data_IF_793144817743
#
_entry.id   IF_793144817743
#
_cell.length_a   1.000
_cell.length_b   1.000
_cell.length_c   1.000
_cell.angle_alpha   90.00
_cell.angle_beta   90.00
_cell.angle_gamma   90.00
#
_symmetry.space_group_name_H-M   'P 1'
#
loop_
_entity.id
_entity.type
_entity.pdbx_description
1 polymer ?
#
# COMPACT_ATOMS: atom_id res chain seq x y z
N UNK A 1 28.74 -55.12 26.64
CA UNK A 1 28.40 -53.77 27.34
C UNK A 1 28.61 -52.84 25.74
N UNK A 2 27.51 -52.35 25.43
CA UNK A 2 27.17 -51.22 23.96
C UNK A 2 28.58 -51.99 22.81
N UNK A 3 27.17 -53.01 21.51
CA UNK A 3 27.79 -52.71 20.65
C UNK A 3 26.51 -52.81 19.25
N UNK A 4 26.80 -52.44 18.63
CA UNK A 4 25.75 -51.92 17.24
C UNK A 4 25.13 -50.56 16.68
N UNK A 5 25.76 -50.10 15.94
CA UNK A 5 25.63 -49.51 14.85
C UNK A 5 24.72 -50.17 14.34
N UNK A 6 23.74 -49.07 13.58
CA UNK A 6 22.69 -49.61 12.70
C UNK A 6 22.27 -48.22 11.40
N UNK A 7 22.46 -48.35 10.64
CA UNK A 7 22.45 -47.79 9.50
C UNK A 7 21.12 -48.29 8.26
N UNK A 8 20.62 -47.59 7.54
CA UNK A 8 19.15 -47.84 6.24
C UNK A 8 18.33 -47.18 6.94
N UNK A 9 17.57 -46.51 6.02
CA UNK A 9 17.74 -46.36 4.55
C UNK A 9 16.41 -45.60 3.99
N UNK A 10 16.46 -44.42 3.65
CA UNK A 10 15.87 -44.12 2.31
C UNK A 10 14.28 -44.60 1.94
N UNK A 11 13.33 -43.45 1.45
CA UNK A 11 12.29 -43.68 0.51
C UNK A 11 11.82 -42.39 0.68
N UNK A 12 11.46 -41.58 -0.67
CA UNK A 12 10.69 -40.29 -1.11
C UNK A 12 10.04 -40.92 -2.21
N UNK A 13 9.00 -40.78 -2.21
CA UNK A 13 8.04 -40.05 -3.45
C UNK A 13 6.50 -39.81 -2.81
N UNK A 14 6.51 -38.61 -4.09
CA UNK A 14 4.90 -38.73 -4.75
C UNK A 14 3.86 -38.57 -4.11
N UNK A 15 3.12 -37.41 -3.61
CA UNK A 15 2.28 -36.62 -5.14
C UNK A 15 0.90 -37.45 -5.07
N UNK A 16 -0.37 -36.55 -5.11
CA UNK A 16 -1.65 -37.42 -5.35
C UNK A 16 -2.78 -37.03 -3.84
N UNK A 17 -3.62 -36.41 -3.43
CA UNK A 17 -4.93 -36.02 -4.72
C UNK A 17 -5.46 -34.88 -3.67
N UNK A 18 -6.15 -33.86 -4.38
CA UNK A 18 -7.24 -33.06 -3.44
C UNK A 18 -8.43 -33.95 -4.38
N UNK A 19 -9.51 -33.67 -3.73
CA UNK A 19 -10.73 -34.50 -4.09
C UNK A 19 -11.53 -35.32 -3.58
N UNK A 20 -11.95 -35.79 -2.49
CA UNK A 20 -13.40 -35.74 -2.43
C UNK A 20 -14.34 -36.05 -1.04
N UNK A 21 -15.44 -34.72 -0.77
CA UNK A 21 -15.90 -34.99 0.65
C UNK A 21 -17.29 -34.19 0.70
N UNK A 22 -18.35 -34.86 0.47
CA UNK A 22 -19.73 -34.59 0.14
C UNK A 22 -20.36 -34.48 1.46
N UNK A 23 -21.05 -33.68 1.37
CA UNK A 23 -22.41 -33.22 2.25
C UNK A 23 -23.47 -32.32 1.53
N UNK A 24 -24.06 -32.77 1.14
CA UNK A 24 -25.68 -32.10 0.83
C UNK A 24 -26.45 -32.29 2.12
N UNK A 25 -27.24 -31.61 2.97
CA UNK A 25 -28.46 -32.27 3.22
C UNK A 25 -28.89 -30.70 4.07
N UNK A 26 -29.96 -30.25 2.83
CA UNK A 26 -31.12 -29.84 2.99
C UNK A 26 -31.58 -29.79 4.68
N UNK A 27 -31.46 -28.26 4.38
CA UNK A 27 -33.51 -27.34 4.65
C UNK A 27 -34.56 -28.29 6.04
N UNK A 28 -34.48 -26.98 6.65
CA UNK A 28 -35.88 -27.06 7.26
C UNK A 28 -35.47 -25.91 8.32
N UNK A 29 -35.90 -25.07 8.01
CA UNK A 29 -36.58 -23.78 9.38
C UNK A 29 -38.07 -23.73 8.46
N UNK A 30 -39.15 -23.96 9.20
CA UNK A 30 -40.46 -23.40 9.34
C UNK A 30 -40.76 -22.33 8.60
N UNK A 31 -41.36 -21.85 7.63
CA UNK A 31 -41.73 -20.32 7.80
C UNK A 31 -43.43 -20.22 8.74
N UNK A 32 -43.43 -18.67 9.21
CA UNK A 32 -44.87 -18.94 9.78
C UNK A 32 -45.73 -17.94 8.41
N UNK A 33 -46.71 -17.84 8.39
CA UNK A 33 -47.70 -17.58 7.82
C UNK A 33 -48.59 -16.66 8.00
N UNK A 34 -48.68 -15.44 7.16
CA UNK A 34 -49.92 -14.60 6.87
C UNK A 34 -48.94 -13.06 7.01
N UNK A 35 -48.82 -12.18 6.56
CA UNK A 35 -49.23 -10.41 6.15
C UNK A 35 -49.23 -9.92 5.22
N UNK A 36 -50.38 -8.88 4.77
CA UNK A 36 -51.12 -8.64 3.23
C UNK A 36 -50.53 -7.97 2.59
N UNK A 37 -50.65 -8.37 1.55
CA UNK A 37 -49.69 -7.62 -0.11
C UNK A 37 -50.61 -6.21 0.19
N UNK A 38 -49.77 -5.56 -0.15
CA UNK A 38 -49.77 -3.83 -0.98
C UNK A 38 -50.30 -2.73 -0.44
N UNK A 39 -49.43 -1.81 -0.37
CA UNK A 39 -49.49 -0.40 -0.09
C UNK A 39 -48.28 0.47 -0.09
N UNK A 40 -48.60 0.86 -1.62
CA UNK A 40 -47.73 2.03 -2.36
C UNK A 40 -46.98 2.34 -1.66
N UNK A 41 -45.90 3.04 -1.95
CA UNK A 41 -44.47 3.35 -1.05
C UNK A 41 -44.55 4.83 -2.34
N UNK A 42 -45.29 5.81 -1.74
CA UNK A 42 -44.80 7.10 -2.21
C UNK A 42 -43.43 7.23 -3.09
N UNK A 43 -43.70 7.25 -4.41
CA UNK A 43 -42.97 8.09 -5.83
C UNK A 43 -42.30 9.10 -5.37
N UNK A 44 -42.04 9.71 -4.04
CA UNK A 44 -41.26 11.00 -3.89
C UNK A 44 -39.65 10.45 -3.37
N UNK A 45 -39.54 9.86 -3.03
CA UNK A 45 -38.24 9.41 -2.14
C UNK A 45 -37.40 8.82 -3.14
N UNK A 46 -37.86 8.43 -3.67
CA UNK A 46 -37.22 7.76 -5.49
C UNK A 46 -36.53 9.09 -6.50
N UNK A 47 -37.32 9.69 -6.61
CA UNK A 47 -37.41 10.74 -7.08
C UNK A 47 -35.96 12.57 -6.65
N UNK A 48 -35.72 11.86 -5.77
CA UNK A 48 -34.75 12.99 -5.25
C UNK A 48 -33.51 11.88 -4.90
N UNK A 49 -33.21 11.13 -4.94
CA UNK A 49 -31.62 10.58 -5.28
C UNK A 49 -31.66 10.13 -6.28
N UNK A 50 -32.51 10.10 -7.66
CA UNK A 50 -32.15 10.23 -9.13
C UNK A 50 -31.48 11.91 -9.49
N UNK A 51 -32.16 12.99 -8.94
CA UNK A 51 -31.74 14.19 -9.21
C UNK A 51 -30.61 14.49 -8.61
N UNK A 52 -29.72 14.27 -7.29
CA UNK A 52 -28.75 14.43 -7.13
C UNK A 52 -28.02 13.71 -7.66
N UNK A 53 -27.90 12.46 -8.15
CA UNK A 53 -26.85 11.89 -9.14
C UNK A 53 -27.11 12.35 -10.43
N UNK A 54 -27.84 12.54 -10.70
CA UNK A 54 -27.80 13.66 -12.09
C UNK A 54 -26.81 14.80 -12.28
N UNK A 55 -26.87 15.75 -11.45
CA UNK A 55 -26.11 16.93 -10.99
C UNK A 55 -25.26 16.86 -11.00
N UNK A 56 -24.42 16.06 -10.00
CA UNK A 56 -23.16 15.41 -9.64
C UNK A 56 -22.28 14.94 -11.03
N UNK A 57 -23.17 14.07 -11.61
CA UNK A 57 -22.46 13.65 -13.28
C UNK A 57 -22.18 14.73 -14.44
N UNK A 58 -23.03 15.67 -14.40
CA UNK A 58 -23.29 17.05 -15.24
C UNK A 58 -22.21 17.69 -14.78
N UNK A 59 -21.65 17.78 -13.43
CA UNK A 59 -20.01 18.62 -12.38
C UNK A 59 -19.61 18.05 -12.68
N UNK A 60 -19.35 16.93 -13.00
CA UNK A 60 -18.04 15.92 -13.23
C UNK A 60 -18.11 16.08 -14.54
N UNK A 61 -18.52 16.37 -15.84
CA UNK A 61 -18.86 15.94 -16.89
C UNK A 61 -18.52 17.85 -17.50
N UNK A 62 -19.14 18.60 -16.82
CA UNK A 62 -18.16 20.37 -17.29
C UNK A 62 -17.11 20.44 -16.42
N UNK A 63 -16.53 19.89 -15.42
CA UNK A 63 -15.06 19.73 -14.96
C UNK A 63 -13.88 19.04 -15.84
N UNK A 64 -14.13 17.89 -16.32
CA UNK A 64 -13.43 17.39 -16.90
C UNK A 64 -13.71 18.31 -18.98
N UNK A 65 -14.96 18.52 -19.38
CA UNK A 65 -14.31 19.94 -20.67
C UNK A 65 -13.55 20.99 -20.34
N UNK A 66 -13.18 21.55 -19.06
CA UNK A 66 -13.20 22.76 -18.50
C UNK A 66 -11.56 22.83 -18.41
N UNK A 67 -11.12 21.45 -18.11
CA UNK A 67 -9.51 20.97 -18.28
C UNK A 67 -8.96 20.78 -19.65
N UNK A 68 -9.96 20.01 -20.62
CA UNK A 68 -9.18 20.18 -21.92
C UNK A 68 -9.15 21.57 -22.62
N UNK A 69 -9.81 22.55 -22.31
CA UNK A 69 -9.85 23.57 -22.63
C UNK A 69 -8.86 24.38 -22.21
N UNK A 70 -8.67 24.88 -20.61
CA UNK A 70 -6.90 24.87 -20.38
C UNK A 70 -5.99 24.64 -21.00
N UNK A 71 -5.87 23.28 -21.12
CA UNK A 71 -4.64 22.29 -21.66
C UNK A 71 -4.64 23.01 -23.12
N UNK A 72 -5.60 22.88 -24.00
CA UNK A 72 -5.56 23.26 -25.58
C UNK A 72 -5.26 24.49 -25.38
N UNK A 73 -5.49 25.61 -24.91
CA UNK A 73 -4.92 26.85 -24.98
C UNK A 73 -3.81 27.40 -24.49
N UNK A 74 -3.26 26.51 -23.30
CA UNK A 74 -1.88 26.54 -23.04
C UNK A 74 -0.85 25.54 -23.92
N UNK A 75 -1.65 25.08 -24.85
CA UNK A 75 -0.36 24.43 -26.40
C UNK A 75 -0.41 25.05 -27.49
N UNK A 76 -1.86 26.06 -27.51
CA UNK A 76 -1.68 26.92 -28.78
C UNK A 76 -0.98 27.84 -28.30
N UNK A 77 -0.74 28.64 -27.12
CA UNK A 77 0.17 29.95 -26.63
C UNK A 77 1.69 29.46 -26.52
N UNK A 78 1.89 28.15 -26.10
CA UNK A 78 3.24 27.41 -26.25
C UNK A 78 3.83 27.57 -27.54
N UNK A 79 2.86 27.38 -28.43
CA UNK A 79 3.45 26.74 -30.09
C UNK A 79 3.16 28.24 -30.38
N UNK A 80 2.77 29.14 -30.26
CA UNK A 80 2.63 30.87 -31.25
C UNK A 80 3.95 31.57 -30.40
N UNK A 81 4.61 30.90 -29.10
CA UNK A 81 5.48 31.05 -28.33
C UNK A 81 6.51 30.83 -29.02
N UNK A 82 7.17 29.59 -29.27
CA UNK A 82 8.12 28.47 -30.15
C UNK A 82 8.15 29.02 -31.64
N UNK A 83 6.81 29.58 -32.22
CA UNK A 83 6.68 29.99 -33.64
C UNK A 83 7.47 31.39 -34.03
N UNK A 84 7.73 32.11 -33.39
CA UNK A 84 8.10 33.63 -33.38
C UNK A 84 9.44 33.78 -33.52
N UNK A 85 10.58 32.74 -32.74
CA UNK A 85 11.92 32.81 -32.42
C UNK A 85 12.89 32.98 -33.75
N UNK A 86 12.47 32.30 -34.85
CA UNK A 86 13.23 31.71 -35.95
C UNK A 86 13.38 33.16 -37.60
N UNK A 87 12.91 34.00 -37.26
CA UNK A 87 12.85 34.92 -38.45
C UNK A 87 13.43 36.25 -37.70
N UNK A 88 15.52 36.21 -37.76
CA UNK A 88 15.84 37.02 -37.75
C UNK A 88 17.19 36.98 -36.92
N UNK A 89 17.86 36.37 -37.20
CA UNK A 89 19.42 36.67 -37.27
C UNK A 89 20.19 35.89 -38.16
N UNK A 90 21.27 36.96 -38.67
CA UNK A 90 22.01 36.75 -39.84
C UNK A 90 23.01 35.26 -39.51
N UNK A 91 22.93 34.43 -39.86
CA UNK A 91 23.59 33.35 -39.74
C UNK A 91 24.56 33.34 -40.83
N UNK A 92 25.74 34.66 -40.65
CA UNK A 92 26.76 34.36 -41.91
C UNK A 92 28.08 34.48 -40.68
N UNK A 93 28.24 33.50 -41.09
CA UNK A 93 29.62 33.52 -39.36
C UNK A 93 29.49 33.08 -37.97
N UNK A 94 29.38 31.46 -38.00
CA UNK A 94 29.73 30.73 -37.10
C UNK A 94 29.85 29.26 -37.73
N UNK A 95 30.39 28.85 -38.79
CA UNK A 95 30.55 27.59 -38.99
C UNK A 95 31.79 27.12 -38.84
N UNK A 96 31.50 26.75 -37.20
CA UNK A 96 33.14 26.46 -36.77
C UNK A 96 32.92 26.16 -35.17
N UNK A 97 31.99 26.11 -34.67
CA UNK A 97 32.09 25.57 -33.35
C UNK A 97 31.48 24.13 -33.00
N UNK A 98 32.16 23.51 -33.24
CA UNK A 98 31.83 21.38 -32.84
C UNK A 98 31.06 21.71 -31.68
N UNK A 99 30.39 21.13 -31.52
CA UNK A 99 29.16 21.44 -30.27
C UNK A 99 30.52 20.37 -29.26
N UNK A 100 30.16 21.10 -28.41
CA UNK A 100 31.31 20.83 -27.22
C UNK A 100 31.36 19.65 -26.43
N UNK A 101 32.08 18.59 -26.76
CA UNK A 101 31.68 17.17 -26.67
C UNK A 101 31.21 17.15 -24.87
N UNK A 102 29.49 17.09 -24.82
CA UNK A 102 29.14 16.85 -23.30
C UNK A 102 29.85 15.75 -22.07
N UNK A 103 30.64 16.42 -20.97
CA UNK A 103 31.51 15.63 -20.46
C UNK A 103 30.86 14.56 -19.98
N UNK A 104 31.45 13.25 -19.97
CA UNK A 104 31.24 12.21 -19.93
C UNK A 104 31.60 11.39 -18.33
N UNK A 105 31.06 10.51 -17.75
CA UNK A 105 31.53 10.10 -16.82
C UNK A 105 31.98 8.37 -16.82
N UNK A 106 32.78 7.95 -15.80
CA UNK A 106 32.94 6.75 -15.63
C UNK A 106 32.81 5.92 -14.66
N UNK A 107 32.65 5.10 -14.45
CA UNK A 107 32.05 4.27 -13.00
C UNK A 107 33.41 4.09 -11.99
N UNK A 108 32.83 4.16 -10.64
CA UNK A 108 33.96 4.54 -9.82
C UNK A 108 33.99 2.68 -9.30
N UNK A 109 33.42 1.87 -9.26
CA UNK A 109 33.33 0.53 -9.25
C UNK A 109 33.49 -0.59 -9.95
N UNK A 110 34.27 -1.77 -10.05
CA UNK A 110 34.36 -2.76 -10.67
C UNK A 110 33.21 -3.27 -11.48
N UNK A 111 31.86 -3.45 -10.78
CA UNK A 111 30.53 -3.85 -11.03
C UNK A 111 30.40 -3.11 -12.44
N UNK A 112 29.83 -2.94 -14.13
CA UNK A 112 29.88 -2.62 -14.78
C UNK A 112 28.20 -2.20 -15.12
N UNK A 113 27.41 -3.31 -14.79
CA UNK A 113 25.93 -3.45 -14.70
C UNK A 113 24.92 -2.76 -14.18
N UNK A 114 23.85 -2.30 -14.88
CA UNK A 114 22.67 -1.53 -14.08
C UNK A 114 21.99 -2.00 -13.52
N UNK A 115 22.76 -2.65 -11.54
CA UNK A 115 21.79 -3.34 -10.84
C UNK A 115 21.02 -2.76 -9.94
N UNK A 116 19.97 -2.91 -9.31
CA UNK A 116 19.61 -2.04 -8.42
C UNK A 116 20.41 -1.58 -6.85
N UNK A 117 21.38 -2.67 -6.55
CA UNK A 117 22.33 -2.17 -5.69
C UNK A 117 23.93 -1.26 -6.18
N UNK A 118 23.65 -1.19 -7.56
CA UNK A 118 24.52 -0.26 -8.38
C UNK A 118 23.98 1.20 -8.74
N UNK A 119 22.97 1.97 -8.32
CA UNK A 119 22.21 3.21 -8.65
C UNK A 119 22.85 4.07 -8.53
N UNK A 120 23.22 5.19 -8.79
CA UNK A 120 23.89 6.17 -9.33
C UNK A 120 23.81 7.91 -9.42
N UNK A 121 24.19 8.38 -9.32
CA UNK A 121 23.76 9.97 -9.52
C UNK A 121 24.66 10.75 -10.20
N UNK A 122 25.08 11.78 -10.75
CA UNK A 122 25.77 12.44 -11.49
C UNK A 122 25.60 13.91 -10.45
N UNK A 123 26.72 13.90 -9.99
CA UNK A 123 26.45 15.12 -8.88
C UNK A 123 28.08 16.07 -9.50
N UNK A 124 27.73 17.34 -9.43
CA UNK A 124 29.12 18.31 -9.92
C UNK A 124 29.92 18.43 -8.69
N UNK A 125 31.09 18.21 -9.09
CA UNK A 125 32.09 18.94 -7.93
C UNK A 125 32.31 19.94 -7.60
N UNK A 126 32.57 20.63 -6.48
CA UNK A 126 33.06 21.92 -6.24
C UNK A 126 34.22 22.05 -7.29
N UNK A 127 35.06 21.53 -7.83
CA UNK A 127 36.02 21.49 -8.34
C UNK A 127 35.32 21.43 -9.98
N UNK A 128 34.68 21.42 -10.39
CA UNK A 128 33.81 22.02 -11.80
C UNK A 128 33.27 20.28 -12.68
N UNK A 129 33.79 19.23 -12.47
CA UNK A 129 34.02 17.61 -12.86
C UNK A 129 32.92 17.25 -11.95
N UNK A 130 32.23 16.79 -13.33
CA UNK A 130 30.39 16.12 -13.50
C UNK A 130 31.68 14.01 -12.39
N UNK A 131 30.90 14.00 -11.64
CA UNK A 131 31.15 12.76 -11.00
C UNK A 131 30.21 11.68 -10.40
N UNK A 132 30.08 10.20 -10.64
CA UNK A 132 29.05 9.41 -10.38
C UNK A 132 29.59 9.02 -8.40
N UNK A 133 28.37 9.39 -7.79
CA UNK A 133 28.18 9.04 -6.65
C UNK A 133 27.62 7.41 -6.44
N UNK A 134 27.39 6.73 -5.80
CA UNK A 134 26.76 5.49 -5.70
C UNK A 134 25.54 5.42 -4.51
N UNK A 135 24.31 5.69 -5.05
CA UNK A 135 23.05 5.67 -3.96
C UNK A 135 23.36 4.86 -2.67
N UNK A 136 22.78 4.74 -2.09
CA UNK A 136 22.44 3.07 -1.42
C UNK A 136 20.95 2.99 -1.78
N UNK A 137 20.60 1.43 -1.46
CA UNK A 137 19.25 1.57 -1.83
C UNK A 137 18.28 1.56 -0.67
N UNK A 138 17.02 2.64 -0.51
CA UNK A 138 16.49 2.94 -0.10
C UNK A 138 15.28 1.99 0.80
N UNK A 139 15.40 2.07 1.64
CA UNK A 139 14.92 1.39 2.70
C UNK A 139 13.07 1.66 2.85
N UNK A 140 12.39 0.43 3.20
CA UNK A 140 11.15 0.68 3.51
C UNK A 140 10.82 1.20 5.33
N UNK A 141 9.83 1.39 5.32
CA UNK A 141 9.10 1.82 6.58
C UNK A 141 8.53 0.43 7.28
N UNK A 142 8.97 1.03 8.36
CA UNK A 142 8.22 -0.74 9.35
C UNK A 142 6.63 -0.13 9.23
N UNK A 143 6.02 -1.38 9.12
CA UNK A 143 4.77 -1.81 8.59
C UNK A 143 4.26 -2.53 10.15
N UNK A 144 2.89 -1.79 10.45
CA UNK A 144 1.70 -2.21 11.18
C UNK A 144 1.80 -4.07 11.17
N UNK A 145 2.05 -4.99 12.17
CA UNK A 145 1.62 -6.43 11.44
C UNK A 145 0.39 -7.22 11.36
N UNK A 146 -0.56 -6.13 11.85
CA UNK A 146 -2.15 -6.82 11.69
C UNK A 146 -2.53 -5.49 10.17
N UNK A 147 -2.32 -4.79 10.44
CA UNK A 147 -2.96 -3.95 9.10
C UNK A 147 -1.80 -3.27 8.11
N UNK A 148 -0.74 -3.97 7.91
CA UNK A 148 -0.15 -3.47 6.98
C UNK A 148 0.16 -1.98 6.58
N UNK A 149 0.18 -1.09 7.44
CA UNK A 149 0.22 0.48 7.33
C UNK A 149 1.47 0.18 7.56
N UNK A 150 2.30 1.64 7.12
CA UNK A 150 3.38 2.53 8.01
C UNK A 150 3.47 2.77 9.09
N UNK A 151 4.19 2.51 10.13
CA UNK A 151 4.20 3.24 11.20
C UNK A 151 4.87 4.59 11.43
N UNK A 152 3.85 5.44 11.49
CA UNK A 152 4.11 6.98 12.14
C UNK A 152 4.92 7.15 12.83
N UNK A 153 5.82 8.14 12.82
CA UNK A 153 6.59 8.28 14.10
C UNK A 153 8.46 7.51 14.07
N UNK A 154 8.09 6.62 12.92
CA UNK A 154 9.55 5.76 12.84
C UNK A 154 10.44 5.79 11.14
N UNK A 155 11.45 6.38 11.57
CA UNK A 155 12.14 6.44 10.06
C UNK A 155 12.49 5.42 9.23
N UNK A 156 12.35 5.71 8.38
CA UNK A 156 12.36 4.60 7.39
C UNK A 156 14.12 4.32 7.10
N UNK A 157 14.74 3.61 7.83
CA UNK A 157 16.02 2.88 7.63
C UNK A 157 16.81 1.61 7.41
N UNK A 158 17.74 1.23 6.76
CA UNK A 158 18.66 0.13 6.54
C UNK A 158 18.67 -0.39 8.24
N UNK A 159 18.56 -1.85 8.00
CA UNK A 159 18.92 -2.37 9.48
C UNK A 159 19.94 -1.81 10.44
N UNK A 160 20.98 -1.93 9.49
CA UNK A 160 22.20 -1.71 9.66
C UNK A 160 22.38 -0.30 10.43
N UNK A 161 21.34 0.79 10.06
CA UNK A 161 21.65 2.36 10.54
C UNK A 161 20.54 2.15 11.89
N UNK A 162 19.57 0.78 11.79
CA UNK A 162 18.99 0.79 13.26
C UNK A 162 20.15 1.05 14.19
N UNK A 163 20.86 0.50 14.11
CA UNK A 163 21.95 -0.17 15.30
C UNK A 163 22.43 1.02 16.25
N UNK A 164 22.55 1.79 14.82
CA UNK A 164 23.41 2.91 15.52
C UNK A 164 22.49 4.43 16.30
N UNK A 165 20.91 3.90 15.60
CA UNK A 165 20.00 5.24 16.69
C UNK A 165 19.70 5.29 17.95
N UNK A 166 19.05 6.22 18.52
CA UNK A 166 18.53 6.01 19.55
C UNK A 166 17.44 5.24 19.96
N UNK A 167 17.12 4.48 21.50
CA UNK A 167 16.06 4.04 21.20
C UNK A 167 14.55 4.98 20.72
N UNK A 168 14.52 6.03 21.80
CA UNK A 168 13.33 7.27 21.42
C UNK A 168 12.71 7.01 20.03
N UNK A 169 13.74 6.91 18.44
CA UNK A 169 13.46 6.92 17.50
C UNK A 169 13.06 5.87 16.66
N UNK A 170 13.39 4.58 17.16
CA UNK A 170 12.73 3.28 16.91
C UNK A 170 11.47 3.35 17.46
N UNK A 171 10.85 3.77 18.36
CA UNK A 171 9.81 2.97 19.30
C UNK A 171 8.36 4.02 19.51
N UNK A 172 7.47 4.20 19.53
CA UNK A 172 6.27 5.18 19.95
C UNK A 172 6.29 4.39 21.31
N UNK A 173 5.83 5.73 22.61
CA UNK A 173 5.71 5.80 23.47
C UNK A 173 4.33 5.24 24.09
N UNK A 174 3.91 4.25 23.50
CA UNK A 174 2.24 3.24 24.00
C UNK A 174 3.12 1.99 24.11
N UNK A 175 1.48 0.85 24.53
CA UNK A 175 1.71 -0.34 24.30
C UNK A 175 2.04 -0.77 22.82
N UNK A 176 2.98 -1.86 22.59
CA UNK A 176 3.33 -2.67 21.01
C UNK A 176 3.75 -1.21 20.15
N UNK A 177 3.79 -0.26 20.70
CA UNK A 177 4.79 0.93 20.45
C UNK A 177 5.54 0.05 19.09
N UNK A 178 5.57 0.69 17.47
CA UNK A 178 7.17 -0.06 17.36
C UNK A 178 6.54 -1.36 16.28
N UNK A 179 5.66 -1.91 16.92
CA UNK A 179 5.10 -3.05 16.14
C UNK A 179 3.42 -3.09 15.51
N UNK A 180 2.54 -2.42 16.20
CA UNK A 180 1.09 -2.06 16.21
C UNK A 180 0.93 -0.52 15.68
N UNK A 181 0.18 -0.15 14.80
CA UNK A 181 -0.38 0.82 14.50
C UNK A 181 -1.47 1.46 16.14
N UNK A 182 -1.89 2.45 15.88
CA UNK A 182 -2.96 2.97 17.41
C UNK A 182 -4.62 2.12 17.38
N UNK A 183 -4.42 1.79 15.86
CA UNK A 183 -5.92 1.79 15.93
C UNK A 183 -6.60 -0.05 15.88
N UNK A 184 -5.39 -0.46 15.37
CA UNK A 184 -5.09 -2.01 15.66
C UNK A 184 -5.08 -2.14 17.25
N UNK A 185 -4.42 -1.26 18.18
CA UNK A 185 -3.70 -1.40 19.70
C UNK A 185 -5.42 -1.36 20.08
N UNK A 186 -5.71 -0.35 19.54
CA UNK A 186 -7.54 0.13 20.38
C UNK A 186 -8.33 -1.16 20.40
N UNK A 187 -8.35 -1.77 19.19
CA UNK A 187 -9.25 -2.90 18.78
C UNK A 187 -9.12 -4.23 19.89
N UNK A 188 -7.62 -4.70 20.10
CA UNK A 188 -7.10 -5.40 20.66
C UNK A 188 -7.76 -5.38 21.92
N UNK A 189 -7.64 -3.97 22.57
CA UNK A 189 -7.91 -3.92 24.20
C UNK A 189 -9.13 -4.20 23.99
N UNK A 190 -10.51 -3.48 23.22
CA UNK A 190 -11.59 -3.50 23.17
C UNK A 190 -12.19 -5.17 22.94
N UNK A 191 -11.63 -5.56 22.16
CA UNK A 191 -11.65 -7.19 22.08
C UNK A 191 -11.64 -8.14 23.02
N UNK A 192 -10.42 -7.65 23.98
CA UNK A 192 -10.22 -8.65 24.72
C UNK A 192 -10.99 -8.11 26.14
N UNK A 193 -11.46 -6.92 26.25
CA UNK A 193 -12.51 -6.37 27.12
C UNK A 193 -13.73 -7.53 26.95
N UNK A 194 -14.07 -7.26 25.97
CA UNK A 194 -15.43 -7.77 26.00
C UNK A 194 -15.81 -9.14 25.48
N UNK A 195 -14.61 -9.54 25.37
CA UNK A 195 -14.63 -11.32 25.62
C UNK A 195 -14.94 -12.07 27.13
N UNK A 196 -14.05 -10.59 27.23
CA UNK A 196 -13.76 -11.56 28.51
C UNK A 196 -14.98 -11.19 29.69
N UNK A 197 -15.80 -9.95 29.80
CA UNK A 197 -16.90 -9.73 30.10
C UNK A 197 -17.98 -10.92 29.35
N UNK A 198 -18.41 -10.93 28.36
CA UNK A 198 -18.94 -12.14 27.96
C UNK A 198 -18.51 -13.64 28.89
N UNK A 199 -17.31 -13.82 28.64
CA UNK A 199 -16.65 -15.66 29.50
C UNK A 199 -17.76 -15.47 31.39
N UNK A 200 -17.37 -14.06 31.48
CA UNK A 200 -18.08 -14.03 33.16
C UNK A 200 -19.47 -13.91 32.85
N UNK A 201 -20.51 -13.58 32.14
CA UNK A 201 -21.88 -13.63 32.03
C UNK A 201 -21.76 -14.81 31.61
N UNK A 202 -21.58 -15.73 30.62
CA UNK A 202 -21.65 -17.16 30.33
C UNK A 202 -21.72 -18.17 31.54
N UNK A 203 -20.28 -17.52 32.52
CA UNK A 203 -20.16 -18.66 33.75
C UNK A 203 -21.39 -18.35 34.84
N UNK A 204 -21.70 -17.36 35.02
CA UNK A 204 -22.80 -16.93 36.00
C UNK A 204 -23.93 -17.66 35.72
N UNK A 205 -24.11 -17.13 34.47
CA UNK A 205 -25.72 -17.62 33.61
C UNK A 205 -25.88 -19.78 33.85
N UNK A 206 -24.25 -20.09 33.45
CA UNK A 206 -24.58 -21.93 33.95
C UNK A 206 -24.56 -22.21 35.34
N UNK A 207 -23.74 -21.33 36.25
CA UNK A 207 -23.93 -21.59 37.92
C UNK A 207 -25.36 -20.92 38.25
N UNK A 208 -26.31 -20.51 37.48
CA UNK A 208 -27.20 -20.19 38.29
C UNK A 208 -28.43 -21.64 37.42
N UNK A 209 -28.20 -21.80 36.08
CA UNK A 209 -29.04 -22.82 35.73
C UNK A 209 -28.79 -24.27 36.55
N UNK A 210 -27.28 -24.34 37.00
CA UNK A 210 -27.02 -25.27 37.68
C UNK A 210 -27.39 -25.73 39.32
N UNK A 211 -27.98 -24.44 39.91
CA UNK A 211 -28.53 -24.22 41.08
C UNK A 211 -30.11 -24.15 40.99
N UNK A 212 -30.58 -23.88 39.93
CA UNK A 212 -32.23 -23.76 39.84
C UNK A 212 -32.48 -25.82 39.22
N UNK A 213 -31.61 -26.62 39.21
CA UNK A 213 -32.12 -27.43 38.74
C UNK A 213 -31.88 -28.55 39.49
N UNK A 214 -31.95 -28.19 41.28
CA UNK A 214 -31.30 -29.14 42.39
C UNK A 214 -33.12 -28.82 42.47
#
# INVERSE_FOLDING_TARGET
MCTAFNTLSRYGKSGAEWLFGKRRELCSTTQPPGLPLRGIYSTAAAYSKFKIKAVSLEATKNRYKMKEYTEAGEVKRGLEIFGRMDKGLGLSGRTGQSPAMAQRVTLRKRNPYNTTSSRRRVVKTPGGKLVYHHLKKLASAPKCGDCGIALPGIPALRPRQYATISKTKKTVRRAYGGSRCGDCVKSRILRAFLVEEAKIVKKVIKSQEKAGRK
#
